data_IF_049834489212
#
_entry.id   IF_049834489212
#
_cell.length_a   1.000
_cell.length_b   1.000
_cell.length_c   1.000
_cell.angle_alpha   90.00
_cell.angle_beta   90.00
_cell.angle_gamma   90.00
#
_symmetry.space_group_name_H-M   'P 1'
#
loop_
_entity.id
_entity.type
_entity.pdbx_description
1 polymer ?
#
# COMPACT_ATOMS: atom_id res chain seq x y z
N UNK A 1 -5.27 16.01 -17.34
CA UNK A 1 -4.12 16.32 -16.61
C UNK A 1 -3.17 14.88 -16.28
N UNK A 2 -1.98 15.09 -16.52
CA UNK A 2 -0.88 14.07 -16.80
C UNK A 2 -0.88 13.42 -15.18
N UNK A 3 0.05 12.26 -15.16
CA UNK A 3 0.38 11.75 -14.07
C UNK A 3 2.11 12.51 -13.80
N UNK A 4 2.27 12.89 -12.98
CA UNK A 4 3.69 13.42 -13.04
C UNK A 4 4.10 13.55 -11.07
N UNK A 5 5.04 12.92 -11.44
CA UNK A 5 5.80 13.25 -9.82
C UNK A 5 6.70 14.81 -9.31
N UNK A 6 6.60 15.68 -10.68
CA UNK A 6 7.45 16.87 -10.69
C UNK A 6 6.66 17.97 -11.29
N UNK A 7 5.20 17.82 -11.61
CA UNK A 7 4.83 18.99 -12.46
C UNK A 7 4.90 20.18 -11.82
N UNK A 8 5.05 21.51 -12.24
CA UNK A 8 5.16 22.50 -11.70
C UNK A 8 4.20 23.17 -10.87
N UNK A 9 4.07 23.36 -9.59
CA UNK A 9 2.57 23.92 -8.69
C UNK A 9 2.77 25.54 -8.74
N UNK A 10 0.93 25.68 -8.87
CA UNK A 10 1.19 27.14 -8.35
C UNK A 10 0.92 28.09 -7.04
N UNK A 11 1.85 28.69 -6.79
CA UNK A 11 1.40 29.34 -5.28
C UNK A 11 0.12 29.91 -4.93
N UNK A 12 -0.63 30.47 -5.89
CA UNK A 12 -2.29 31.24 -6.32
C UNK A 12 -3.27 29.90 -5.71
N UNK A 13 -3.06 28.77 -6.68
CA UNK A 13 -3.56 27.62 -7.07
C UNK A 13 -3.35 27.48 -5.59
N UNK A 14 -2.30 27.24 -4.68
CA UNK A 14 -2.25 25.98 -3.39
C UNK A 14 -3.09 27.10 -1.76
N UNK A 15 -2.93 28.83 -1.81
CA UNK A 15 -3.32 29.40 -1.20
C UNK A 15 -4.91 29.48 -1.70
N UNK A 16 -5.78 28.90 -2.60
CA UNK A 16 -7.05 29.16 -2.66
C UNK A 16 -7.23 27.82 -2.13
N UNK A 17 -6.59 26.97 -2.09
CA UNK A 17 -7.21 25.22 -1.28
C UNK A 17 -7.25 25.34 0.13
N UNK A 18 -5.84 26.38 0.68
CA UNK A 18 -6.34 26.54 2.05
C UNK A 18 -6.94 27.70 2.35
N UNK A 19 -7.68 28.48 1.74
CA UNK A 19 -8.82 29.46 1.99
C UNK A 19 -9.22 29.77 3.21
N UNK A 20 -9.70 29.06 3.87
CA UNK A 20 -10.27 29.07 5.06
C UNK A 20 -9.22 28.45 6.44
N UNK A 21 -8.07 28.24 6.17
CA UNK A 21 -7.25 28.00 6.70
C UNK A 21 -6.49 29.26 7.87
N UNK A 22 -5.41 29.10 9.06
CA UNK A 22 -4.90 29.87 9.72
C UNK A 22 -3.99 30.53 8.56
N UNK A 23 -3.76 31.76 8.86
CA UNK A 23 -3.00 32.95 8.30
C UNK A 23 -1.22 32.62 7.98
N UNK A 24 -1.33 31.97 9.01
CA UNK A 24 0.14 31.35 8.73
C UNK A 24 0.69 30.25 7.79
N UNK A 25 -0.40 28.95 7.56
CA UNK A 25 -0.20 28.61 6.64
C UNK A 25 0.07 29.07 5.26
N UNK A 26 -1.20 30.04 5.03
CA UNK A 26 -1.12 31.50 3.53
C UNK A 26 0.41 32.11 3.89
N UNK A 27 0.75 32.50 4.36
CA UNK A 27 2.32 32.95 4.65
C UNK A 27 3.27 32.07 4.46
N UNK A 28 3.39 31.01 4.88
CA UNK A 28 4.74 29.86 4.56
C UNK A 28 4.30 29.27 3.01
N UNK A 29 3.17 29.41 2.73
CA UNK A 29 2.89 28.95 1.30
C UNK A 29 3.59 30.29 0.40
N UNK A 30 2.71 31.15 0.66
CA UNK A 30 3.82 32.49 -0.31
C UNK A 30 5.09 32.81 -0.31
N UNK A 31 6.02 32.20 0.90
CA UNK A 31 7.18 32.34 1.62
C UNK A 31 7.83 30.93 0.52
N UNK A 32 7.29 30.20 0.07
CA UNK A 32 7.71 29.01 -0.77
C UNK A 32 8.36 29.34 -2.25
N UNK A 33 9.31 29.27 -2.59
CA UNK A 33 10.13 29.82 -4.02
C UNK A 33 9.42 28.80 -5.19
N UNK A 34 8.78 29.89 -6.23
CA UNK A 34 8.47 29.00 -6.79
C UNK A 34 8.57 27.78 -8.14
N UNK A 35 9.66 27.59 -8.18
CA UNK A 35 10.37 27.01 -8.66
C UNK A 35 10.62 25.46 -7.38
N UNK A 36 10.10 25.64 -6.51
CA UNK A 36 10.31 24.57 -5.75
C UNK A 36 8.88 24.09 -5.33
N UNK A 37 7.72 24.50 -5.72
CA UNK A 37 6.70 23.74 -5.31
C UNK A 37 6.33 23.19 -6.53
N UNK A 38 6.03 21.51 -6.23
CA UNK A 38 5.29 20.95 -7.14
C UNK A 38 3.87 20.41 -6.80
N UNK A 39 3.81 20.62 -7.73
CA UNK A 39 1.97 19.27 -8.01
C UNK A 39 2.10 17.95 -8.13
N UNK A 40 1.62 17.38 -6.96
CA UNK A 40 1.77 15.91 -6.85
C UNK A 40 0.20 15.64 -7.07
N UNK A 41 -0.33 14.81 -8.37
CA UNK A 41 -1.69 14.04 -8.07
C UNK A 41 -1.57 13.03 -7.41
N UNK A 42 -2.07 12.72 -6.19
CA UNK A 42 -2.00 11.45 -5.43
C UNK A 42 -3.46 10.33 -6.53
N UNK A 43 -2.64 9.40 -6.77
CA UNK A 43 -2.98 8.66 -7.29
C UNK A 43 -3.73 7.37 -6.49
N UNK A 44 -4.95 6.80 -6.58
CA UNK A 44 -5.72 5.80 -6.03
C UNK A 44 -6.05 4.51 -7.19
N UNK A 45 -6.11 3.24 -6.87
CA UNK A 45 -5.99 1.99 -7.97
C UNK A 45 -6.91 1.29 -6.81
N UNK A 46 -7.93 0.19 -7.18
CA UNK A 46 -8.75 -0.47 -6.59
C UNK A 46 -7.61 -1.63 -6.81
N UNK A 47 -7.36 -2.47 -6.16
CA UNK A 47 -6.76 -4.16 -6.11
C UNK A 47 -6.71 -4.48 -7.62
N UNK A 48 -5.73 -5.09 -7.82
CA UNK A 48 -5.20 -5.97 -8.82
C UNK A 48 -5.51 -7.58 -8.62
N UNK A 49 -6.54 -8.24 -9.50
CA UNK A 49 -7.09 -9.03 -8.73
C UNK A 49 -6.04 -10.16 -8.71
N UNK A 50 -4.65 -10.32 -9.46
CA UNK A 50 -3.72 -10.99 -9.42
C UNK A 50 -2.29 -10.18 -9.93
N UNK A 51 -0.95 -10.51 -8.88
CA UNK A 51 0.24 -9.60 -8.93
C UNK A 51 1.18 -10.56 -9.79
N UNK A 52 0.65 -11.37 -10.81
CA UNK A 52 1.60 -12.01 -11.05
C UNK A 52 1.33 -12.71 -12.75
N UNK A 53 2.03 -13.01 -13.57
CA UNK A 53 1.94 -13.46 -14.71
C UNK A 53 1.41 -14.80 -14.96
N UNK A 54 0.86 -14.98 -15.78
CA UNK A 54 0.04 -16.73 -16.12
C UNK A 54 1.15 -17.25 -15.62
N UNK A 55 2.22 -17.44 -16.36
CA UNK A 55 3.09 -18.73 -16.51
C UNK A 55 3.99 -18.40 -15.06
N UNK A 56 3.61 -17.84 -13.83
CA UNK A 56 4.11 -16.94 -12.85
C UNK A 56 5.75 -17.00 -12.98
N UNK A 57 6.06 -16.35 -13.82
CA UNK A 57 7.81 -15.53 -14.38
C UNK A 57 7.98 -14.35 -13.99
N UNK A 58 7.03 -13.79 -13.95
CA UNK A 58 6.70 -12.03 -13.50
C UNK A 58 5.99 -11.78 -12.62
N UNK A 59 6.30 -11.44 -11.78
CA UNK A 59 5.70 -10.46 -10.27
C UNK A 59 5.73 -8.81 -9.98
N UNK A 60 4.83 -8.71 -10.03
CA UNK A 60 4.76 -6.77 -9.34
C UNK A 60 4.70 -6.97 -7.81
N UNK A 61 5.61 -5.94 -7.54
CA UNK A 61 5.87 -5.80 -5.66
C UNK A 61 5.48 -4.25 -5.45
N UNK A 62 5.19 -4.08 -4.19
CA UNK A 62 4.76 -2.64 -3.87
C UNK A 62 3.55 -1.99 -4.67
N UNK A 63 4.44 -0.43 -4.74
CA UNK A 63 3.06 0.23 -5.44
C UNK A 63 2.55 -0.31 -7.37
N UNK A 64 3.49 -1.38 -8.08
CA UNK A 64 3.54 -1.75 -8.94
C UNK A 64 2.45 -2.63 -8.95
N UNK A 65 2.29 -3.53 -7.52
CA UNK A 65 0.82 -4.34 -7.84
C UNK A 65 -0.48 -3.97 -6.57
N UNK A 66 -0.28 -3.04 -5.39
CA UNK A 66 -0.71 -2.46 -4.76
C UNK A 66 -0.86 -0.90 -4.67
N UNK A 67 -0.44 0.39 -5.32
CA UNK A 67 -0.19 0.90 -4.92
C UNK A 67 -1.40 1.90 -3.48
N UNK A 68 -0.74 2.34 -2.62
CA UNK A 68 -1.24 2.76 -1.27
C UNK A 68 -1.60 4.23 -1.43
N UNK A 69 -3.17 4.41 -0.75
CA UNK A 69 -2.84 6.05 -0.30
C UNK A 69 -0.97 6.28 0.71
N UNK A 70 -1.13 7.98 0.87
CA UNK A 70 0.06 8.15 2.03
C UNK A 70 -0.45 8.12 3.03
N UNK A 71 -1.37 8.10 3.07
CA UNK A 71 -2.61 8.24 4.64
C UNK A 71 -2.77 6.79 5.15
N UNK A 72 -2.53 5.61 4.41
CA UNK A 72 -1.74 4.76 5.48
C UNK A 72 -0.47 4.30 6.18
N UNK A 73 0.46 5.33 5.86
CA UNK A 73 1.65 5.16 6.16
C UNK A 73 2.50 3.58 5.85
N UNK A 74 1.76 2.58 5.26
CA UNK A 74 1.95 0.97 5.11
C UNK A 74 2.68 1.28 4.29
N UNK A 75 2.29 1.70 3.27
CA UNK A 75 2.98 1.45 1.26
C UNK A 75 4.80 0.88 1.25
N UNK A 76 5.47 2.02 1.56
CA UNK A 76 6.76 1.27 1.87
C UNK A 76 7.18 -0.42 2.66
N UNK A 77 6.47 -0.20 3.91
CA UNK A 77 6.72 -1.05 4.99
C UNK A 77 6.27 -2.25 3.50
N UNK A 78 4.91 -2.36 3.24
CA UNK A 78 4.44 -3.82 2.64
C UNK A 78 5.19 -4.21 1.40
N UNK A 79 5.57 -3.24 0.69
CA UNK A 79 6.98 -3.15 -0.25
C UNK A 79 7.79 -4.16 0.12
N UNK A 80 8.11 -3.81 1.46
CA UNK A 80 9.47 -4.36 2.28
C UNK A 80 9.17 -5.88 2.28
N UNK A 81 8.04 -6.05 2.89
CA UNK A 81 7.55 -7.34 3.06
C UNK A 81 7.23 -8.14 2.41
N UNK A 82 7.17 -7.58 0.53
CA UNK A 82 6.77 -8.09 -0.53
C UNK A 82 8.35 -8.82 -1.15
N UNK A 83 9.39 -8.25 -0.97
CA UNK A 83 10.32 -8.95 -1.24
C UNK A 83 11.15 -9.58 -0.48
N UNK A 84 11.15 -9.51 0.82
CA UNK A 84 11.30 -10.49 2.22
C UNK A 84 10.33 -11.91 1.64
N UNK A 85 9.20 -11.52 1.85
CA UNK A 85 8.03 -13.32 1.50
C UNK A 85 8.82 -13.65 0.32
N UNK A 86 9.15 -12.71 -1.26
CA UNK A 86 9.38 -13.47 -2.45
C UNK A 86 11.07 -14.21 -2.47
N UNK A 87 11.72 -13.48 -1.89
CA UNK A 87 13.04 -13.86 -1.87
C UNK A 87 12.76 -15.46 -0.24
N UNK A 88 12.70 -15.18 0.61
CA UNK A 88 11.94 -16.83 1.16
C UNK A 88 11.21 -18.22 0.32
N UNK A 89 10.15 -17.76 -0.70
CA UNK A 89 9.32 -18.17 -1.71
C UNK A 89 10.41 -19.03 -2.47
N UNK A 90 11.42 -18.18 -3.11
CA UNK A 90 12.21 -18.39 -3.86
C UNK A 90 13.76 -19.55 -3.58
N UNK A 91 13.99 -19.09 -2.34
CA UNK A 91 15.12 -20.24 -1.55
C UNK A 91 14.22 -21.43 -1.19
N UNK A 92 12.93 -21.42 -1.00
CA UNK A 92 12.52 -22.93 -0.23
C UNK A 92 12.12 -23.56 -1.35
N UNK A 93 11.56 -23.04 -2.63
CA UNK A 93 11.03 -23.98 -4.24
C UNK A 93 12.66 -24.20 -5.12
N UNK A 94 13.47 -23.28 -4.91
CA UNK A 94 14.72 -23.91 -5.45
C UNK A 94 14.68 -23.41 -6.78
N UNK A 95 15.77 -23.35 -8.04
CA UNK A 95 15.82 -22.68 -9.08
C UNK A 95 14.44 -23.21 -10.14
N UNK A 96 14.60 -24.43 -9.87
CA UNK A 96 14.01 -25.33 -10.83
C UNK A 96 11.99 -25.14 -10.82
N UNK A 97 11.46 -24.43 -9.31
CA UNK A 97 10.60 -24.22 -8.89
C UNK A 97 9.90 -22.58 -8.90
N UNK A 98 10.90 -21.58 -9.55
CA UNK A 98 10.12 -20.34 -9.64
C UNK A 98 8.92 -20.05 -9.89
N UNK A 99 8.36 -20.99 -10.62
CA UNK A 99 7.00 -19.95 -10.75
C UNK A 99 5.54 -20.70 -9.36
N UNK A 100 6.14 -21.81 -8.92
CA UNK A 100 5.66 -22.16 -7.78
C UNK A 100 6.00 -21.06 -6.56
N UNK A 101 7.02 -20.69 -6.63
CA UNK A 101 7.27 -19.57 -5.57
C UNK A 101 6.97 -18.42 -5.72
N UNK A 102 6.76 -18.02 -6.87
CA UNK A 102 6.09 -16.64 -7.55
C UNK A 102 4.18 -16.62 -6.71
N UNK A 103 3.81 -17.88 -7.46
CA UNK A 103 2.06 -18.42 -7.23
C UNK A 103 2.07 -17.89 -5.52
N UNK A 104 3.36 -18.79 -4.99
CA UNK A 104 2.95 -19.21 -3.41
C UNK A 104 3.19 -17.11 -2.40
N UNK A 105 4.24 -16.62 -2.84
CA UNK A 105 4.39 -15.22 -2.44
C UNK A 105 3.14 -14.32 -2.82
N UNK A 106 2.58 -14.67 -3.77
CA UNK A 106 0.99 -13.70 -4.31
C UNK A 106 0.06 -14.35 -3.03
N UNK A 107 0.04 -15.54 -2.67
CA UNK A 107 -1.11 -16.24 -1.73
C UNK A 107 -0.63 -15.93 -0.50
N UNK A 108 0.70 -15.78 -0.39
CA UNK A 108 0.75 -15.37 0.96
C UNK A 108 0.75 -13.66 1.39
N UNK A 109 0.98 -13.10 0.76
CA UNK A 109 0.77 -11.57 0.60
C UNK A 109 -0.74 -10.94 0.55
N UNK A 110 -1.29 -11.46 -0.46
CA UNK A 110 -2.27 -10.93 -0.90
C UNK A 110 -3.62 -10.41 -0.31
N UNK A 111 -3.75 -11.34 0.78
CA UNK A 111 -4.80 -10.88 1.78
C UNK A 111 -4.46 -9.87 2.85
N UNK A 112 -3.35 -9.98 3.40
CA UNK A 112 -2.47 -9.14 4.11
C UNK A 112 -2.50 -7.42 3.82
N UNK A 113 -1.69 -7.56 2.52
CA UNK A 113 -1.47 -6.50 1.58
C UNK A 113 -3.29 -5.80 1.76
N UNK A 114 -4.25 -5.97 1.25
CA UNK A 114 -5.65 -5.54 0.84
C UNK A 114 -6.28 -5.08 2.36
N UNK A 115 -6.35 -5.67 3.06
CA UNK A 115 -6.14 -5.64 4.58
C UNK A 115 -5.44 -4.19 5.06
N UNK A 116 -3.98 -4.23 4.96
CA UNK A 116 -3.52 -3.12 5.24
C UNK A 116 -3.61 -1.75 4.27
N UNK A 117 -4.11 -2.35 2.94
CA UNK A 117 -4.20 -0.70 2.06
C UNK A 117 -5.90 -0.12 2.20
N UNK A 118 -6.81 -1.29 3.05
CA UNK A 118 -7.97 -0.89 3.50
C UNK A 118 -7.72 0.15 4.98
N UNK A 119 -6.69 0.28 5.53
CA UNK A 119 -6.59 0.90 6.92
C UNK A 119 -6.27 2.56 6.65
N UNK A 120 -5.75 2.49 5.14
CA UNK A 120 -5.46 3.70 4.34
C UNK A 120 -6.53 4.47 3.75
N UNK A 121 -7.53 3.91 3.31
CA UNK A 121 -8.93 4.61 3.70
C UNK A 121 -9.43 5.07 4.58
N UNK A 122 -9.77 4.39 5.69
CA UNK A 122 -10.35 4.19 6.65
C UNK A 122 -9.12 5.41 7.40
N UNK A 123 -8.30 5.44 7.22
CA UNK A 123 -7.83 6.69 7.80
C UNK A 123 -7.86 7.89 7.16
N UNK A 124 -7.82 8.26 6.08
CA UNK A 124 -8.29 9.49 5.35
C UNK A 124 -9.57 9.74 5.61
N UNK A 125 -10.75 8.94 5.42
CA UNK A 125 -11.97 9.27 6.31
C UNK A 125 -12.05 9.50 7.28
N UNK A 126 -11.56 9.06 8.11
CA UNK A 126 -11.56 9.43 9.73
C UNK A 126 -11.18 10.92 9.39
N UNK A 127 -10.07 11.44 9.16
CA UNK A 127 -9.31 12.67 9.40
C UNK A 127 -9.86 13.55 7.92
N UNK A 128 -10.59 13.19 7.51
CA UNK A 128 -11.37 14.16 6.60
C UNK A 128 -12.52 14.58 7.07
N UNK A 129 -13.20 13.61 7.48
CA UNK A 129 -14.65 13.74 8.10
C UNK A 129 -14.27 13.92 9.50
N UNK A 130 -13.30 14.37 10.23
CA UNK A 130 -13.48 14.89 11.81
C UNK A 130 -14.19 16.09 12.00
N UNK A 131 -14.79 15.77 12.91
CA UNK A 131 -15.51 16.95 13.69
C UNK A 131 -15.07 17.63 14.91
N UNK A 132 -14.12 18.65 14.74
CA UNK A 132 -12.95 19.05 15.62
C UNK A 132 -13.90 19.34 17.03
N UNK A 133 -15.26 19.89 17.29
CA UNK A 133 -15.86 20.31 18.21
C UNK A 133 -16.36 18.99 19.25
N UNK A 134 -16.58 17.46 17.96
CA UNK A 134 -16.39 15.98 19.25
C UNK A 134 -15.66 15.98 19.78
N UNK A 135 -14.37 16.05 18.83
CA UNK A 135 -12.42 15.82 19.10
C UNK A 135 -12.24 16.70 20.43
N UNK A 136 -12.88 17.80 20.78
CA UNK A 136 -12.63 18.85 21.69
C UNK A 136 -13.14 17.91 23.09
N UNK A 137 -14.28 17.32 22.93
CA UNK A 137 -15.31 16.74 23.95
C UNK A 137 -14.59 15.48 24.42
N UNK A 138 -13.85 14.70 23.02
CA UNK A 138 -13.35 13.23 23.57
C UNK A 138 -12.58 13.11 22.74
N UNK A 139 -11.00 13.53 22.70
CA UNK A 139 -9.77 13.52 21.89
C UNK A 139 -8.95 12.12 21.43
N UNK A 140 -10.00 11.43 22.48
CA UNK A 140 -9.38 9.90 22.02
C UNK A 140 -10.39 9.69 20.31
N UNK A 141 -10.97 10.30 20.04
CA UNK A 141 -12.27 10.09 19.09
C UNK A 141 -11.20 10.28 18.00
N UNK A 142 -9.95 10.87 17.69
CA UNK A 142 -9.45 10.87 16.42
C UNK A 142 -7.92 9.72 16.33
N UNK A 143 -8.05 9.39 17.30
CA UNK A 143 -6.66 8.51 18.04
C UNK A 143 -7.12 7.23 16.41
N UNK A 144 -6.65 6.71 16.17
CA UNK A 144 -5.70 6.13 15.32
C UNK A 144 -5.47 4.49 15.43
N UNK A 145 -6.47 2.87 15.08
CA UNK A 145 -6.07 1.78 16.33
C UNK A 145 -5.28 1.74 15.36
N UNK A 146 -3.94 1.18 16.27
CA UNK A 146 -2.56 0.69 15.66
C UNK A 146 -2.27 -0.45 15.90
N UNK A 147 -2.74 -1.66 15.19
CA UNK A 147 -3.53 -3.31 15.25
C UNK A 147 -2.12 -3.78 15.14
N UNK A 148 -1.81 -4.68 16.16
CA UNK A 148 -0.59 -5.37 16.18
C UNK A 148 -0.03 -6.37 14.69
N UNK A 149 -1.03 -7.41 14.38
CA UNK A 149 -1.11 -7.81 13.02
C UNK A 149 -0.79 -6.77 12.02
N UNK A 150 -0.71 -5.38 11.74
CA UNK A 150 -0.20 -4.64 10.72
C UNK A 150 1.36 -3.90 11.25
N UNK A 151 1.54 -3.66 12.27
CA UNK A 151 2.61 -3.07 12.93
C UNK A 151 3.56 -4.30 13.58
N UNK A 152 3.57 -5.50 14.18
CA UNK A 152 4.67 -6.56 15.01
C UNK A 152 4.42 -7.96 13.62
N UNK A 153 4.28 -7.61 12.43
CA UNK A 153 4.60 -8.61 11.41
C UNK A 153 5.81 -8.68 11.41
N UNK A 154 6.66 -9.82 11.28
CA UNK A 154 7.25 -10.52 10.76
C UNK A 154 7.78 -11.12 9.31
N UNK A 155 7.58 -10.79 8.37
CA UNK A 155 7.44 -11.44 6.92
C UNK A 155 8.41 -12.06 6.75
N UNK A 156 9.46 -12.21 7.29
CA UNK A 156 10.50 -13.67 7.66
C UNK A 156 10.00 -14.90 7.84
N UNK A 157 9.66 -14.45 8.96
CA UNK A 157 9.30 -15.75 9.56
C UNK A 157 8.20 -16.24 9.45
N UNK A 158 6.82 -15.50 9.31
CA UNK A 158 6.17 -15.57 8.54
C UNK A 158 5.96 -16.44 7.12
N UNK A 159 6.68 -16.08 6.49
CA UNK A 159 7.11 -16.87 5.04
C UNK A 159 7.69 -18.26 5.23
N UNK A 160 8.34 -18.22 6.16
CA UNK A 160 9.17 -19.67 6.22
C UNK A 160 7.85 -20.55 7.24
N UNK A 161 7.18 -20.51 7.93
CA UNK A 161 6.07 -20.76 8.88
C UNK A 161 4.98 -20.63 7.91
N UNK A 162 4.82 -20.46 6.60
CA UNK A 162 3.74 -20.90 6.20
C UNK A 162 3.79 -21.13 4.74
N UNK A 163 5.01 -21.40 4.02
CA UNK A 163 5.30 -21.61 2.56
C UNK A 163 5.05 -23.04 2.14
N UNK A 164 5.36 -23.92 3.25
CA UNK A 164 4.79 -25.11 2.87
C UNK A 164 3.20 -26.03 2.33
N UNK A 165 2.39 -25.48 3.24
CA UNK A 165 1.17 -25.54 3.16
C UNK A 165 0.80 -24.93 1.89
N UNK A 166 1.03 -23.49 1.80
CA UNK A 166 1.38 -22.72 0.75
C UNK A 166 0.98 -23.11 -0.66
N UNK A 167 1.91 -23.92 -0.34
CA UNK A 167 2.75 -24.51 -2.05
C UNK A 167 2.09 -25.60 -1.91
N UNK A 168 1.88 -26.59 -1.09
CA UNK A 168 0.61 -27.61 -1.41
C UNK A 168 -0.79 -27.15 -1.52
N UNK A 169 -1.27 -26.78 -1.31
CA UNK A 169 -2.11 -25.80 -1.68
C UNK A 169 -2.67 -25.21 -3.29
N UNK A 170 -1.26 -25.26 -3.82
CA UNK A 170 -1.60 -24.59 -5.48
C UNK A 170 -1.40 -25.44 -5.94
N UNK A 171 -1.30 -27.17 -5.76
CA UNK A 171 -1.63 -28.30 -5.96
C UNK A 171 -2.45 -28.51 -6.88
N UNK A 172 -3.72 -28.39 -5.62
CA UNK A 172 -5.24 -28.86 -5.46
C UNK A 172 -5.57 -27.61 -6.85
N UNK A 173 -5.54 -26.69 -6.65
CA UNK A 173 -5.94 -25.54 -7.40
C UNK A 173 -5.73 -25.58 -8.76
N UNK A 174 -4.69 -26.21 -9.34
CA UNK A 174 -3.98 -26.43 -10.47
C UNK A 174 -4.88 -27.78 -11.28
N UNK A 175 -5.42 -29.08 -10.48
CA UNK A 175 -5.53 -30.29 -10.45
C UNK A 175 -7.24 -29.86 -10.65
N UNK A 176 -7.94 -29.10 -10.04
CA UNK A 176 -9.22 -28.41 -9.59
C UNK A 176 -10.08 -28.03 -11.20
N UNK A 177 -9.14 -26.87 -12.21
CA UNK A 177 -9.12 -26.80 -13.12
C UNK A 177 -9.38 -27.58 -14.49
N UNK A 178 -10.91 -27.52 -15.03
CA UNK A 178 -10.98 -28.50 -16.03
C UNK A 178 -10.14 -27.82 -17.06
N UNK A 179 -9.48 -28.80 -17.83
CA UNK A 179 -8.85 -28.54 -19.39
C UNK A 179 -9.96 -27.92 -20.15
N UNK A 180 -9.79 -26.65 -20.44
CA UNK A 180 -10.92 -26.02 -21.42
C UNK A 180 -10.06 -26.20 -23.00
#
# INVERSE_FOLDING_TARGET
>A
MEESWSAPGDIEDAVRVVDRWAPIVHAIIRATPQDKLVDWKLVYRDPLPTWISPKARIALLGDAAHPFLPTSIQGASQAMEDGVTLAVCLELAGKVNVPKAVRAYEKIRYNRVMAAQKTGETTRDKWHKTDFDQVKANPASIKLPREKWLLDHDAEAHAYAVYADTAASLRSDVEARPSL
#
